data_IF_252327499012
#
_entry.id   IF_252327499012
#
_cell.length_a   1.000
_cell.length_b   1.000
_cell.length_c   1.000
_cell.angle_alpha   90.00
_cell.angle_beta   90.00
_cell.angle_gamma   90.00
#
_symmetry.space_group_name_H-M   'P 1'
#
loop_
_entity.id
_entity.type
_entity.pdbx_description
1 polymer ?
#
# COMPACT_ATOMS: atom_id res chain seq x y z
N UNK A 1 -3.39 -6.83 -1.37
CA UNK A 1 -3.04 -8.48 -1.41
C UNK A 1 -3.00 -8.46 -3.60
N UNK A 2 -2.96 -9.42 -3.71
CA UNK A 2 -2.62 -9.67 -5.04
C UNK A 2 -3.27 -11.35 -5.61
N UNK A 3 -3.98 -11.32 -6.46
CA UNK A 3 -4.46 -12.75 -7.24
C UNK A 3 -3.96 -12.53 -8.58
N UNK A 4 -3.14 -14.01 -8.72
CA UNK A 4 -2.82 -14.10 -10.21
C UNK A 4 -3.58 -15.50 -10.68
N UNK A 5 -3.52 -15.12 -11.88
CA UNK A 5 -4.27 -16.56 -12.52
C UNK A 5 -3.10 -17.03 -13.46
N UNK A 6 -2.87 -18.11 -14.31
CA UNK A 6 -2.30 -18.80 -14.68
C UNK A 6 -2.91 -17.84 -16.55
N UNK A 7 -2.00 -18.10 -16.90
CA UNK A 7 -2.98 -17.46 -18.13
C UNK A 7 -3.75 -18.17 -19.01
N UNK A 8 -3.45 -19.58 -19.59
CA UNK A 8 -4.01 -20.35 -20.14
C UNK A 8 -5.31 -20.56 -19.47
N UNK A 9 -5.45 -20.61 -18.32
CA UNK A 9 -6.35 -21.62 -17.34
C UNK A 9 -7.89 -19.80 -17.69
N UNK A 10 -7.25 -18.80 -17.49
CA UNK A 10 -7.97 -17.24 -17.70
C UNK A 10 -8.57 -17.61 -18.89
N UNK A 11 -7.92 -17.58 -19.82
CA UNK A 11 -8.30 -17.76 -21.51
C UNK A 11 -9.74 -18.51 -21.34
N UNK A 12 -9.19 -20.14 -20.69
CA UNK A 12 -10.45 -21.02 -20.75
C UNK A 12 -11.71 -20.88 -20.34
N UNK A 13 -11.71 -19.98 -19.27
CA UNK A 13 -13.31 -19.78 -18.93
C UNK A 13 -13.93 -18.45 -19.83
N UNK A 14 -15.01 -19.46 -19.49
CA UNK A 14 -16.42 -18.47 -19.58
C UNK A 14 -16.10 -17.06 -19.78
N UNK A 15 -16.93 -16.11 -20.50
CA UNK A 15 -17.06 -14.51 -19.50
C UNK A 15 -17.65 -14.29 -18.51
N UNK A 16 -18.53 -15.24 -18.50
CA UNK A 16 -19.50 -15.40 -17.08
C UNK A 16 -18.62 -15.84 -15.87
N UNK A 17 -17.86 -16.85 -16.01
CA UNK A 17 -16.69 -17.19 -15.02
C UNK A 17 -16.17 -16.03 -14.34
N UNK A 18 -15.05 -15.11 -15.84
CA UNK A 18 -14.63 -14.20 -15.90
C UNK A 18 -14.87 -13.00 -14.62
N UNK A 19 -16.48 -12.53 -15.13
CA UNK A 19 -17.33 -11.57 -14.10
C UNK A 19 -17.43 -12.15 -13.10
N UNK A 20 -17.72 -12.99 -12.60
CA UNK A 20 -18.05 -13.57 -11.54
C UNK A 20 -16.52 -13.59 -10.56
N UNK A 21 -15.44 -14.10 -11.10
CA UNK A 21 -14.01 -13.18 -10.20
C UNK A 21 -14.21 -12.18 -9.93
N UNK A 22 -13.98 -11.85 -11.31
CA UNK A 22 -13.82 -10.27 -11.47
C UNK A 22 -14.70 -9.17 -9.65
N UNK A 23 -15.75 -9.48 -9.89
CA UNK A 23 -16.86 -9.45 -9.04
C UNK A 23 -16.56 -9.65 -7.51
N UNK A 24 -16.08 -10.98 -7.03
CA UNK A 24 -16.19 -11.33 -5.87
C UNK A 24 -14.33 -11.02 -5.65
N UNK A 25 -13.39 -10.33 -6.54
CA UNK A 25 -12.20 -10.08 -6.14
C UNK A 25 -12.51 -8.28 -5.75
N UNK A 26 -13.47 -7.97 -5.67
CA UNK A 26 -13.84 -6.40 -5.66
C UNK A 26 -14.08 -6.54 -4.10
N UNK A 27 -15.40 -7.50 -3.65
CA UNK A 27 -16.33 -7.68 -2.49
C UNK A 27 -14.87 -7.83 -1.57
N UNK A 28 -13.98 -8.91 -1.95
CA UNK A 28 -13.42 -9.43 -1.18
C UNK A 28 -12.14 -8.36 -0.32
N UNK A 29 -11.63 -7.85 -1.70
CA UNK A 29 -10.80 -6.26 -1.42
C UNK A 29 -11.43 -5.62 -0.25
N UNK A 30 -12.55 -4.98 -0.58
CA UNK A 30 -13.53 -4.19 0.24
C UNK A 30 -13.59 -4.42 2.08
N UNK A 31 -14.19 -6.30 1.97
CA UNK A 31 -13.72 -6.55 2.93
C UNK A 31 -12.97 -7.10 3.66
N UNK A 32 -11.90 -7.39 2.77
CA UNK A 32 -9.89 -7.17 3.69
C UNK A 32 -9.97 -6.13 4.20
N UNK A 33 -9.87 -4.77 3.17
CA UNK A 33 -9.32 -3.38 3.93
C UNK A 33 -10.39 -3.36 5.34
N UNK A 34 -11.46 -3.38 5.07
CA UNK A 34 -12.54 -2.98 6.38
C UNK A 34 -11.71 -4.38 7.40
N UNK A 35 -12.00 -5.84 7.50
CA UNK A 35 -11.60 -6.31 8.51
C UNK A 35 -10.30 -6.20 9.28
N UNK A 36 -9.32 -5.70 8.52
CA UNK A 36 -8.03 -5.41 8.84
C UNK A 36 -7.86 -3.80 9.41
N UNK A 37 -8.76 -3.21 8.95
CA UNK A 37 -8.88 -1.72 9.90
C UNK A 37 -9.48 -2.20 10.91
N UNK A 38 -10.47 -2.77 11.10
CA UNK A 38 -10.91 -3.45 12.46
C UNK A 38 -10.10 -4.02 13.60
N UNK A 39 -9.61 -4.99 12.93
CA UNK A 39 -9.07 -5.97 14.03
C UNK A 39 -7.32 -5.94 14.19
N UNK A 40 -6.81 -4.38 12.88
CA UNK A 40 -5.15 -4.70 13.32
C UNK A 40 -4.73 -3.99 14.63
N UNK A 41 -5.09 -2.93 15.59
CA UNK A 41 -5.29 -2.53 15.93
C UNK A 41 -4.97 -3.57 17.62
N UNK A 42 -6.27 -4.49 18.08
CA UNK A 42 -6.41 -5.70 19.23
C UNK A 42 -5.48 -6.51 18.57
N UNK A 43 -5.16 -7.13 17.19
CA UNK A 43 -4.17 -7.90 17.25
C UNK A 43 -2.87 -7.73 17.79
N UNK A 44 -2.18 -6.20 17.34
CA UNK A 44 -1.12 -5.18 17.73
C UNK A 44 -1.29 -5.71 18.97
N UNK A 45 -2.08 -4.98 19.91
CA UNK A 45 -1.86 -5.08 21.39
C UNK A 45 -1.61 -6.77 21.88
N UNK A 46 -2.50 -7.32 20.90
CA UNK A 46 -2.32 -8.84 21.67
C UNK A 46 -0.49 -9.22 21.21
N UNK A 47 0.12 -9.15 20.40
CA UNK A 47 1.00 -9.27 19.92
C UNK A 47 2.82 -8.31 20.84
N UNK A 48 1.92 -7.38 21.44
CA UNK A 48 2.98 -6.62 22.09
C UNK A 48 2.96 -7.53 23.66
N UNK A 49 1.77 -7.58 24.20
CA UNK A 49 1.14 -8.14 25.49
C UNK A 49 1.14 -9.72 25.99
N UNK A 50 1.16 -10.39 24.49
CA UNK A 50 0.80 -11.55 24.74
C UNK A 50 2.42 -12.41 24.40
N UNK A 51 2.90 -11.67 23.29
CA UNK A 51 4.60 -12.35 22.26
C UNK A 51 5.32 -11.59 22.84
N UNK A 52 5.39 -10.40 23.60
CA UNK A 52 6.36 -9.32 23.79
C UNK A 52 6.83 -8.89 22.32
N UNK A 53 6.31 -8.79 21.62
CA UNK A 53 6.68 -7.73 20.52
C UNK A 53 7.00 -6.53 20.40
N UNK A 54 7.85 -6.33 20.31
CA UNK A 54 8.64 -4.99 20.38
C UNK A 54 8.51 -4.12 19.20
N UNK A 55 7.61 -2.93 18.98
CA UNK A 55 6.92 -2.05 18.20
C UNK A 55 8.52 -1.29 17.80
N UNK A 56 9.28 -0.78 16.79
CA UNK A 56 9.91 -0.05 16.86
C UNK A 56 9.61 1.04 15.79
N UNK A 57 10.18 2.12 15.56
CA UNK A 57 10.12 3.31 14.39
C UNK A 57 11.47 3.83 13.77
N UNK A 58 11.55 3.66 12.84
CA UNK A 58 12.57 3.50 11.56
C UNK A 58 13.36 4.85 11.85
N UNK A 59 14.84 5.21 12.20
CA UNK A 59 14.59 6.71 12.38
C UNK A 59 14.67 7.48 10.84
N UNK A 60 14.55 8.96 10.81
CA UNK A 60 14.83 9.53 9.69
C UNK A 60 16.25 9.51 8.98
N UNK A 61 17.09 9.50 9.04
CA UNK A 61 18.22 8.57 8.73
C UNK A 61 18.41 7.67 7.71
N UNK A 62 17.46 6.61 8.31
CA UNK A 62 17.66 5.08 7.47
C UNK A 62 16.62 5.41 6.59
N UNK A 63 15.29 6.30 6.43
CA UNK A 63 14.30 6.36 5.47
C UNK A 63 14.83 7.65 4.27
N UNK A 64 15.79 8.57 4.64
CA UNK A 64 16.45 9.51 4.10
C UNK A 64 17.86 8.28 2.83
N UNK A 65 18.35 7.73 3.68
CA UNK A 65 19.14 6.26 2.85
C UNK A 65 18.38 6.07 2.21
N UNK A 66 16.54 4.96 2.35
CA UNK A 66 16.40 4.23 1.43
C UNK A 66 15.68 5.25 0.53
N UNK A 67 15.65 6.63 0.56
CA UNK A 67 14.89 7.36 -0.51
C UNK A 67 16.13 7.36 -1.74
N UNK A 68 17.49 7.92 -0.88
CA UNK A 68 18.48 8.16 -2.05
C UNK A 68 18.61 6.63 -2.58
N UNK A 69 18.67 5.43 -2.31
CA UNK A 69 18.52 4.14 -2.83
C UNK A 69 17.59 4.04 -3.89
N UNK A 70 16.09 4.24 -3.66
CA UNK A 70 15.46 3.92 -4.29
C UNK A 70 14.99 4.62 -5.09
N UNK A 71 15.77 6.15 -5.25
CA UNK A 71 16.05 7.66 -6.92
C UNK A 71 16.96 6.44 -7.76
N UNK A 72 18.20 6.02 -7.08
CA UNK A 72 19.24 5.51 -7.78
C UNK A 72 18.40 4.55 -9.09
N UNK A 73 17.67 3.69 -7.97
CA UNK A 73 17.11 1.98 -9.07
C UNK A 73 15.79 2.55 -9.86
N UNK A 74 15.16 4.00 -9.62
CA UNK A 74 14.16 4.67 -10.33
C UNK A 74 14.88 5.22 -11.68
N UNK A 75 16.17 5.72 -11.21
CA UNK A 75 17.05 6.70 -12.74
C UNK A 75 17.27 5.05 -13.60
N UNK A 76 18.08 3.80 -12.57
CA UNK A 76 18.44 3.30 -13.50
C UNK A 76 17.21 2.16 -14.08
N UNK A 77 16.11 1.70 -13.69
CA UNK A 77 14.81 1.21 -14.33
C UNK A 77 14.34 2.44 -15.84
N UNK A 78 14.23 3.74 -15.90
CA UNK A 78 13.72 4.41 -16.74
C UNK A 78 14.42 4.89 -17.76
N UNK A 79 16.17 4.09 -17.63
CA UNK A 79 16.84 4.14 -18.20
C UNK A 79 17.07 2.95 -19.36
N UNK A 80 16.34 1.93 -18.77
CA UNK A 80 16.50 0.63 -19.54
C UNK A 80 15.57 0.41 -20.65
N UNK A 81 13.99 0.94 -20.41
CA UNK A 81 13.79 1.31 -22.00
C UNK A 81 12.83 2.51 -21.94
N UNK A 82 12.32 2.81 -23.37
CA UNK A 82 11.46 3.88 -23.39
C UNK A 82 9.93 3.65 -22.79
N UNK A 83 9.58 2.53 -23.06
CA UNK A 83 8.35 1.60 -22.13
C UNK A 83 8.74 1.85 -20.83
N UNK A 84 9.79 1.45 -19.80
CA UNK A 84 10.05 1.74 -18.62
C UNK A 84 10.06 3.12 -18.14
N UNK A 85 10.52 3.64 -19.08
CA UNK A 85 10.62 5.18 -18.59
C UNK A 85 9.17 5.83 -19.09
N UNK A 86 8.18 5.51 -19.70
CA UNK A 86 6.47 5.72 -19.91
C UNK A 86 5.93 5.37 -18.56
N UNK A 87 6.13 4.23 -17.95
CA UNK A 87 5.36 3.51 -17.13
C UNK A 87 6.02 4.10 -15.78
N UNK A 88 7.08 4.67 -15.35
CA UNK A 88 7.69 5.41 -14.34
C UNK A 88 6.92 6.76 -14.59
N UNK A 89 6.96 7.68 -15.58
CA UNK A 89 6.80 8.50 -15.59
C UNK A 89 5.15 8.65 -14.96
N UNK A 90 4.47 7.65 -15.44
CA UNK A 90 3.03 7.51 -15.19
C UNK A 90 2.57 7.18 -13.90
N UNK A 91 3.56 5.99 -12.81
CA UNK A 91 3.43 5.83 -11.59
C UNK A 91 4.03 7.34 -10.50
N UNK A 92 4.91 8.29 -11.02
CA UNK A 92 5.54 9.17 -10.79
C UNK A 92 4.45 10.54 -10.38
N UNK A 93 3.47 10.64 -11.87
CA UNK A 93 2.26 11.26 -11.55
C UNK A 93 1.60 11.07 -10.58
N UNK A 94 1.02 10.07 -10.94
CA UNK A 94 -0.16 8.97 -9.24
C UNK A 94 0.26 9.29 -8.65
N UNK A 95 1.80 8.96 -7.65
CA UNK A 95 2.06 8.92 -6.53
C UNK A 95 2.20 10.49 -6.08
N UNK A 96 2.63 11.65 -6.74
CA UNK A 96 2.54 12.95 -6.72
C UNK A 96 0.70 13.54 -6.44
N UNK A 97 0.01 13.04 -7.37
CA UNK A 97 -1.11 13.40 -7.20
C UNK A 97 -1.80 13.17 -6.09
N UNK A 98 -1.77 11.72 -5.92
CA UNK A 98 -2.43 10.81 -4.36
C UNK A 98 -1.59 11.53 -3.15
N UNK A 99 -0.44 11.86 -3.06
CA UNK A 99 0.11 12.19 -1.85
C UNK A 99 -0.15 13.90 -1.90
N UNK A 100 -0.10 14.77 -2.64
CA UNK A 100 -0.61 16.34 -2.46
C UNK A 100 -1.86 15.95 -1.82
N UNK A 101 -2.97 15.57 -2.32
CA UNK A 101 -4.24 14.88 -2.25
C UNK A 101 -4.05 14.43 -0.31
N UNK A 102 -3.48 13.41 0.08
CA UNK A 102 -3.12 12.63 1.40
C UNK A 102 -3.05 13.40 2.55
N UNK A 103 -1.92 14.64 1.93
CA UNK A 103 -1.33 15.85 2.71
C UNK A 103 -2.44 16.67 3.37
N UNK A 104 -3.33 17.16 2.24
CA UNK A 104 -4.42 17.91 2.50
C UNK A 104 -5.42 17.20 3.33
N UNK A 105 -5.67 16.00 3.35
CA UNK A 105 -7.13 15.21 3.54
C UNK A 105 -6.38 14.74 5.03
N UNK A 106 -6.34 13.37 4.67
CA UNK A 106 -5.68 12.63 5.88
C UNK A 106 -4.63 12.75 7.05
N UNK A 107 -3.50 13.50 6.54
CA UNK A 107 -2.23 13.57 6.95
C UNK A 107 -3.16 14.52 8.32
N UNK A 108 -3.19 15.90 8.01
CA UNK A 108 -3.81 16.72 9.04
C UNK A 108 -4.96 15.98 10.12
N UNK A 109 -5.66 15.32 9.53
CA UNK A 109 -6.69 14.68 10.40
C UNK A 109 -5.94 14.05 11.60
N UNK A 110 -5.37 12.97 10.84
CA UNK A 110 -4.93 11.81 11.97
C UNK A 110 -3.21 12.66 12.68
N UNK A 111 -3.03 13.72 12.17
CA UNK A 111 -2.13 14.46 13.52
C UNK A 111 -2.56 15.10 14.27
N UNK A 112 -3.68 15.89 14.27
CA UNK A 112 -4.68 16.49 15.08
C UNK A 112 -5.80 15.71 16.13
N UNK A 113 -6.21 14.33 15.33
CA UNK A 113 -6.68 13.85 15.88
C UNK A 113 -5.87 13.29 17.35
N UNK A 114 -4.70 12.89 16.52
CA UNK A 114 -3.42 11.62 18.00
C UNK A 114 -3.33 13.51 18.73
N UNK A 115 -2.94 13.89 18.27
CA UNK A 115 -2.92 15.47 19.32
C UNK A 115 -3.74 15.91 20.71
N UNK A 116 -4.93 15.77 20.17
CA UNK A 116 -6.24 15.95 20.81
C UNK A 116 -6.31 14.92 21.75
N UNK A 117 -6.13 13.72 21.24
CA UNK A 117 -6.53 12.47 22.02
C UNK A 117 -5.58 11.85 22.86
N UNK A 118 -4.28 12.33 23.19
CA UNK A 118 -2.52 12.02 23.23
C UNK A 118 -2.23 10.87 22.76
N UNK A 119 -2.67 10.32 22.21
CA UNK A 119 -2.48 9.30 21.27
C UNK A 119 -0.70 8.96 20.56
N UNK A 120 0.24 8.87 21.29
CA UNK A 120 1.53 8.83 20.60
C UNK A 120 2.05 7.76 19.31
N UNK A 121 2.70 8.41 18.60
CA UNK A 121 3.00 7.01 17.59
C UNK A 121 4.26 6.23 17.43
#
# INVERSE_FOLDING_TARGET
>A
NSCGFNAKFWSDLSETHKQVIIACSHEHNDYNTAEYNAKNGTYLTKMIEEHGVKVRKFSDELYDTWAIGAKAVFEEVQAHSDLANEIYTSFAKARDDVGRWKNLSEGPYYEQRNRALGIEA
#
